data_IF_159778321249
#
_entry.id   IF_159778321249
#
_cell.length_a   1.000
_cell.length_b   1.000
_cell.length_c   1.000
_cell.angle_alpha   90.00
_cell.angle_beta   90.00
_cell.angle_gamma   90.00
#
_symmetry.space_group_name_H-M   'P 1'
#
loop_
_entity.id
_entity.type
_entity.pdbx_description
1 polymer ?
#
# COMPACT_ATOMS: atom_id res chain seq x y z
N UNK A 1 23.53 2.00 -1.05
CA UNK A 1 22.88 0.99 -0.38
C UNK A 1 21.90 1.48 1.08
N UNK A 2 20.83 0.96 1.29
CA UNK A 2 20.20 1.47 2.55
C UNK A 2 21.02 0.35 3.77
N UNK A 3 20.87 -0.94 3.71
CA UNK A 3 21.45 -1.70 4.73
C UNK A 3 22.44 -2.39 4.51
N UNK A 4 23.05 -2.83 5.37
CA UNK A 4 24.34 -3.36 5.26
C UNK A 4 24.47 -4.45 4.20
N UNK A 5 26.07 -5.23 3.17
CA UNK A 5 26.14 -5.71 2.56
C UNK A 5 25.51 -7.25 3.00
N UNK A 6 25.43 -7.74 4.66
CA UNK A 6 25.52 -9.22 5.16
C UNK A 6 24.17 -9.27 5.60
N UNK A 7 22.99 -8.38 5.35
CA UNK A 7 21.38 -7.99 5.64
C UNK A 7 20.74 -8.33 4.23
N UNK A 8 21.47 -8.29 2.63
CA UNK A 8 21.30 -8.48 1.79
C UNK A 8 22.22 -10.13 1.45
N UNK A 9 22.81 -10.40 1.78
CA UNK A 9 23.71 -11.99 1.54
C UNK A 9 22.59 -12.75 2.37
N UNK A 10 22.14 -12.31 3.45
CA UNK A 10 21.22 -13.38 4.46
C UNK A 10 20.00 -13.26 3.60
N UNK A 11 19.21 -12.18 3.56
CA UNK A 11 18.05 -12.28 2.57
C UNK A 11 17.43 -13.43 1.57
N UNK A 12 19.39 -13.31 0.63
CA UNK A 12 19.34 -14.08 -0.63
C UNK A 12 19.57 -16.00 -0.13
N UNK A 13 20.52 -16.02 0.60
CA UNK A 13 20.52 -16.95 1.69
C UNK A 13 19.04 -17.75 1.99
N UNK A 14 18.51 -17.02 2.74
CA UNK A 14 17.15 -17.29 3.22
C UNK A 14 16.20 -17.64 2.40
N UNK A 15 16.21 -16.77 0.98
CA UNK A 15 15.32 -17.23 -0.14
C UNK A 15 15.67 -18.58 -0.73
N UNK A 16 17.19 -18.58 -1.31
CA UNK A 16 17.57 -19.38 -1.57
C UNK A 16 16.90 -20.84 -0.84
N UNK A 17 17.00 -20.83 0.29
CA UNK A 17 16.82 -22.33 1.27
C UNK A 17 15.01 -21.99 1.46
N UNK A 18 14.74 -21.35 1.41
CA UNK A 18 12.61 -21.62 1.03
C UNK A 18 12.64 -22.18 -0.03
N UNK A 19 13.05 -21.46 -1.27
CA UNK A 19 12.66 -22.18 -2.65
C UNK A 19 13.23 -23.62 -2.51
N UNK A 20 14.75 -23.68 -2.45
CA UNK A 20 15.24 -24.94 -2.11
C UNK A 20 15.91 -26.04 -3.29
N UNK A 21 15.14 -25.76 -4.57
CA UNK A 21 15.70 -25.56 -5.98
C UNK A 21 15.41 -24.90 -6.87
N UNK A 22 16.49 -25.16 -8.06
CA UNK A 22 16.33 -24.59 -9.12
C UNK A 22 16.69 -23.25 -9.62
N UNK A 23 16.52 -22.18 -10.25
CA UNK A 23 17.00 -21.23 -10.85
C UNK A 23 15.99 -20.20 -10.46
N UNK A 24 16.04 -18.95 -9.68
CA UNK A 24 15.46 -18.48 -9.78
C UNK A 24 15.80 -17.09 -10.41
N UNK A 25 15.36 -16.41 -11.18
CA UNK A 25 15.70 -14.84 -11.57
C UNK A 25 14.95 -13.93 -11.50
N UNK A 26 14.86 -12.87 -10.86
CA UNK A 26 14.50 -11.63 -10.00
C UNK A 26 14.82 -10.59 -11.56
N UNK A 27 14.22 -9.85 -12.20
CA UNK A 27 14.19 -9.22 -12.96
C UNK A 27 14.33 -7.45 -12.14
N UNK A 28 14.93 -6.95 -12.37
CA UNK A 28 14.40 -5.78 -12.21
C UNK A 28 13.79 -4.55 -13.22
N UNK A 29 13.26 -3.70 -12.57
CA UNK A 29 12.30 -2.71 -13.50
C UNK A 29 13.54 -2.23 -15.05
N UNK A 30 12.84 -1.44 -15.59
CA UNK A 30 13.19 -0.65 -17.00
C UNK A 30 13.15 0.61 -16.52
N UNK A 31 13.63 1.96 -17.21
CA UNK A 31 12.96 2.87 -17.40
C UNK A 31 11.80 3.15 -18.24
N UNK A 32 10.71 4.14 -17.76
CA UNK A 32 9.30 4.01 -19.14
C UNK A 32 9.70 5.02 -19.57
N UNK A 33 9.17 5.48 -20.57
CA UNK A 33 9.03 6.62 -21.50
C UNK A 33 7.78 7.19 -21.25
N UNK A 34 7.60 8.50 -20.64
CA UNK A 34 6.13 9.28 -20.91
C UNK A 34 5.69 9.60 -22.13
N UNK A 35 6.29 10.03 -23.02
CA UNK A 35 5.88 10.26 -23.95
C UNK A 35 6.94 10.71 -25.22
N UNK A 36 8.11 10.36 -25.01
CA UNK A 36 8.80 10.24 -26.15
C UNK A 36 10.35 9.68 -25.28
N UNK A 37 11.16 9.41 -26.03
CA UNK A 37 12.29 8.14 -25.46
C UNK A 37 12.94 8.67 -24.32
N UNK A 38 13.70 9.77 -24.79
CA UNK A 38 14.33 10.32 -23.85
C UNK A 38 13.84 11.32 -22.77
N UNK A 39 12.52 11.32 -22.56
CA UNK A 39 11.54 11.55 -21.49
C UNK A 39 11.03 10.41 -19.95
N UNK A 40 11.54 9.60 -19.42
CA UNK A 40 11.28 9.17 -18.84
C UNK A 40 10.62 9.03 -17.70
N UNK A 41 9.27 8.57 -17.14
CA UNK A 41 9.09 8.67 -15.26
C UNK A 41 10.22 8.66 -14.95
N UNK A 42 9.49 9.13 -13.06
CA UNK A 42 11.12 9.23 -12.49
C UNK A 42 11.61 7.45 -12.17
N UNK A 43 12.07 7.16 -12.23
CA UNK A 43 12.70 5.60 -12.48
C UNK A 43 12.13 5.20 -10.65
N UNK A 44 11.48 3.79 -11.00
CA UNK A 44 11.42 3.16 -9.90
C UNK A 44 11.17 1.53 -9.33
N UNK A 45 12.73 1.12 -8.65
CA UNK A 45 12.80 -0.40 -8.95
C UNK A 45 12.07 -0.97 -8.69
N UNK A 46 11.92 -2.51 -9.07
CA UNK A 46 11.19 -3.50 -8.15
C UNK A 46 11.36 -3.75 -6.98
N UNK A 47 10.17 -3.74 -6.09
CA UNK A 47 10.60 -3.75 -5.00
C UNK A 47 11.17 -5.12 -3.80
N UNK A 48 10.53 -6.47 -4.93
CA UNK A 48 11.20 -7.52 -4.73
C UNK A 48 13.06 -7.48 -5.38
N UNK A 49 13.35 -6.99 -6.18
CA UNK A 49 14.42 -6.99 -6.31
C UNK A 49 15.25 -5.94 -5.64
N UNK A 50 14.70 -5.02 -5.36
CA UNK A 50 15.66 -3.76 -4.59
C UNK A 50 15.38 -4.84 -3.37
N UNK A 51 14.62 -5.14 -2.44
CA UNK A 51 14.90 -5.98 -1.09
C UNK A 51 15.94 -6.87 -1.01
N UNK A 52 16.37 -7.77 -2.17
CA UNK A 52 17.36 -8.74 -2.43
C UNK A 52 18.91 -8.18 -2.92
N UNK A 53 18.71 -6.96 -3.64
CA UNK A 53 20.23 -6.60 -3.92
C UNK A 53 20.25 -4.93 -3.20
N UNK A 54 19.32 -4.21 -2.71
CA UNK A 54 19.65 -2.93 -2.54
C UNK A 54 19.69 -2.01 -3.52
N UNK A 55 19.93 -2.37 -5.08
CA UNK A 55 20.32 -2.17 -6.10
C UNK A 55 19.36 -0.70 -7.21
N UNK A 56 19.39 -0.08 -6.90
CA UNK A 56 18.49 1.28 -7.99
C UNK A 56 18.75 1.62 -8.74
N UNK A 57 18.96 0.83 -9.91
CA UNK A 57 19.53 0.90 -11.45
C UNK A 57 18.72 0.41 -12.05
N UNK A 58 17.89 0.30 -13.24
CA UNK A 58 17.19 0.57 -14.33
C UNK A 58 18.27 -0.87 -14.92
N UNK A 59 17.43 -1.42 -16.09
CA UNK A 59 18.02 -3.02 -16.70
C UNK A 59 19.16 -3.35 -15.60
N UNK A 60 18.58 -4.23 -15.03
CA UNK A 60 19.03 -4.97 -13.85
C UNK A 60 18.38 -6.22 -13.38
N UNK A 61 19.42 -7.43 -13.61
CA UNK A 61 18.48 -8.48 -13.42
C UNK A 61 19.70 -9.30 -11.78
N UNK A 62 18.45 -10.21 -10.83
CA UNK A 62 19.54 -11.29 -10.36
C UNK A 62 19.24 -12.73 -10.60
N UNK A 63 20.19 -13.56 -10.87
CA UNK A 63 20.40 -14.91 -11.03
C UNK A 63 20.84 -15.65 -9.85
N UNK A 64 19.86 -16.59 -9.14
CA UNK A 64 20.13 -17.28 -8.20
C UNK A 64 19.77 -19.06 -8.49
N UNK A 65 21.48 -19.73 -8.36
CA UNK A 65 21.26 -20.93 -8.40
C UNK A 65 21.19 -21.90 -7.11
N UNK A 66 19.68 -22.29 -6.68
CA UNK A 66 19.50 -22.85 -5.66
C UNK A 66 20.04 -24.05 -5.22
N UNK A 67 20.57 -25.03 -6.40
CA UNK A 67 21.75 -25.87 -5.50
C UNK A 67 22.95 -25.39 -5.48
N UNK A 68 23.88 -24.59 -6.38
CA UNK A 68 25.30 -24.62 -6.35
C UNK A 68 25.31 -23.53 -5.58
N UNK A 69 24.30 -22.54 -4.95
CA UNK A 69 24.33 -20.79 -4.25
C UNK A 69 25.01 -19.91 -4.90
N UNK A 70 25.49 -20.03 -5.93
CA UNK A 70 25.75 -19.00 -7.34
C UNK A 70 24.90 -18.36 -7.10
N UNK A 71 25.17 -16.87 -7.25
CA UNK A 71 24.52 -15.71 -7.48
C UNK A 71 25.26 -14.78 -8.21
N UNK A 72 24.51 -14.53 -9.33
CA UNK A 72 25.19 -13.13 -10.05
C UNK A 72 23.67 -11.92 -10.20
N UNK A 73 24.83 -10.62 -10.22
CA UNK A 73 24.05 -9.53 -10.63
C UNK A 73 24.19 -9.26 -12.16
N UNK A 74 23.35 -9.43 -12.52
CA UNK A 74 22.84 -9.30 -13.88
C UNK A 74 23.26 -7.89 -15.14
N UNK A 75 23.22 -7.23 -15.99
CA UNK A 75 23.32 -5.69 -16.27
C UNK A 75 24.47 -5.72 -17.12
N UNK A 76 24.12 -4.51 -18.04
CA UNK A 76 24.97 -3.48 -18.78
C UNK A 76 25.89 -2.46 -18.13
N UNK A 77 26.97 -2.27 -18.64
CA UNK A 77 27.56 -1.10 -17.69
C UNK A 77 27.41 -0.03 -18.74
N UNK A 78 27.18 1.38 -18.79
CA UNK A 78 27.10 2.47 -19.36
C UNK A 78 28.11 2.44 -20.61
N UNK A 79 27.78 3.36 -21.67
CA UNK A 79 29.06 3.17 -22.52
C UNK A 79 29.47 5.08 -22.12
N UNK A 80 30.68 5.83 -22.84
CA UNK A 80 30.72 6.86 -23.19
C UNK A 80 29.72 7.54 -23.29
N UNK A 81 28.68 7.83 -24.07
CA UNK A 81 27.66 8.34 -24.50
C UNK A 81 26.92 9.01 -23.76
N UNK A 82 26.54 7.52 -22.85
CA UNK A 82 25.47 7.62 -21.28
C UNK A 82 26.43 8.20 -20.38
N UNK A 83 27.85 8.46 -20.13
CA UNK A 83 28.38 9.38 -19.44
C UNK A 83 28.15 10.86 -19.15
N UNK A 84 28.30 11.13 -21.01
CA UNK A 84 28.10 12.52 -21.03
C UNK A 84 26.70 13.05 -20.74
N UNK A 85 25.91 12.12 -20.65
CA UNK A 85 24.44 12.89 -21.09
C UNK A 85 24.01 12.44 -19.14
N UNK A 86 24.63 11.77 -18.87
CA UNK A 86 24.00 11.37 -17.34
C UNK A 86 24.80 11.32 -15.99
N UNK A 87 26.04 11.59 -16.65
CA UNK A 87 27.10 11.24 -15.50
C UNK A 87 27.48 9.89 -15.15
N UNK A 88 28.62 9.50 -14.50
CA UNK A 88 29.26 8.69 -14.41
C UNK A 88 28.60 7.82 -12.93
N UNK A 89 28.32 6.56 -13.55
CA UNK A 89 27.23 5.78 -12.59
C UNK A 89 28.45 4.63 -12.18
N UNK A 90 27.98 3.82 -10.83
CA UNK A 90 28.67 2.16 -10.20
C UNK A 90 28.98 1.44 -11.55
N UNK A 91 30.00 1.07 -12.09
CA UNK A 91 29.82 -0.52 -12.46
C UNK A 91 28.95 -1.08 -12.29
N UNK A 92 28.45 -2.71 -12.81
CA UNK A 92 27.69 -3.65 -12.24
C UNK A 92 28.82 -4.42 -11.62
N UNK A 93 30.17 -4.46 -11.48
CA UNK A 93 30.86 -5.09 -11.09
C UNK A 93 30.91 -4.19 -9.29
N UNK A 94 30.70 -3.00 -9.17
CA UNK A 94 30.77 -2.40 -8.20
C UNK A 94 29.55 -2.67 -7.36
N UNK A 95 28.48 -1.84 -8.01
CA UNK A 95 26.87 -2.69 -7.29
C UNK A 95 27.15 -3.89 -6.90
N UNK A 96 28.04 -5.16 -8.01
CA UNK A 96 27.42 -6.62 -7.18
C UNK A 96 28.51 -6.43 -5.69
N UNK A 97 29.44 -6.19 -5.92
CA UNK A 97 30.41 -6.09 -4.72
C UNK A 97 29.50 -5.44 -3.60
N UNK A 98 29.02 -4.13 -3.52
CA UNK A 98 28.19 -3.36 -2.51
C UNK A 98 27.38 -4.26 -1.84
N UNK A 99 26.32 -4.93 -2.70
CA UNK A 99 25.41 -6.47 -2.33
C UNK A 99 26.03 -7.85 -1.78
N UNK A 100 27.30 -7.67 -1.74
CA UNK A 100 28.05 -9.20 -1.51
C UNK A 100 27.66 -10.04 -2.64
N UNK A 101 27.74 -10.01 -3.71
CA UNK A 101 27.57 -10.86 -5.30
C UNK A 101 28.95 -10.50 -5.21
N UNK A 102 29.35 -11.96 -5.99
CA UNK A 102 30.58 -12.42 -6.52
C UNK A 102 30.62 -12.41 -7.72
N UNK A 103 29.64 -12.55 -8.34
CA UNK A 103 29.62 -12.70 -10.14
C UNK A 103 28.87 -12.07 -10.92
N UNK A 104 29.28 -10.93 -11.75
CA UNK A 104 28.37 -10.25 -12.76
C UNK A 104 28.54 -10.96 -14.36
N UNK A 105 27.10 -10.33 -14.92
CA UNK A 105 27.10 -11.13 -16.34
C UNK A 105 26.15 -9.71 -17.19
N UNK A 106 26.64 -9.63 -18.58
CA UNK A 106 25.84 -9.03 -19.40
C UNK A 106 24.80 -9.29 -19.29
N UNK A 107 23.62 -8.91 -19.47
CA UNK A 107 21.63 -9.11 -19.62
C UNK A 107 21.74 -10.04 -20.56
N UNK A 108 22.71 -9.86 -22.11
CA UNK A 108 22.56 -11.19 -22.79
C UNK A 108 22.46 -12.64 -22.71
N UNK A 109 23.20 -13.19 -20.78
CA UNK A 109 23.09 -14.07 -20.36
C UNK A 109 22.11 -14.69 -19.86
N UNK A 110 21.26 -13.88 -19.55
CA UNK A 110 19.54 -14.35 -19.57
C UNK A 110 18.87 -15.42 -20.19
N UNK A 111 19.20 -14.91 -21.83
CA UNK A 111 18.88 -16.18 -22.69
C UNK A 111 19.84 -17.37 -22.30
N UNK A 112 20.80 -17.46 -22.27
CA UNK A 112 21.40 -19.21 -22.24
C UNK A 112 21.05 -19.36 -20.73
N UNK A 113 20.46 -19.00 -19.30
CA UNK A 113 20.19 -19.19 -18.18
C UNK A 113 18.41 -19.81 -18.33
N UNK A 114 18.22 -19.30 -19.17
CA UNK A 114 16.74 -19.95 -19.61
C UNK A 114 16.74 -21.00 -20.26
N UNK A 115 17.53 -21.22 -20.90
CA UNK A 115 17.57 -22.24 -22.24
C UNK A 115 18.56 -23.39 -21.51
N UNK A 116 19.24 -23.25 -21.06
CA UNK A 116 20.01 -24.19 -19.84
C UNK A 116 19.18 -24.74 -18.88
N UNK A 117 18.50 -24.11 -18.06
CA UNK A 117 17.74 -24.35 -17.21
C UNK A 117 16.48 -25.09 -17.25
N UNK A 118 15.76 -24.69 -18.74
CA UNK A 118 14.86 -25.71 -19.22
C UNK A 118 15.57 -27.12 -20.04
N UNK A 119 16.69 -26.84 -20.68
CA UNK A 119 17.48 -28.32 -21.15
C UNK A 119 17.33 -29.37 -20.02
N UNK A 120 18.34 -28.96 -19.16
CA UNK A 120 19.18 -29.34 -17.89
C UNK A 120 17.04 -30.30 -17.30
N UNK A 121 15.92 -29.96 -17.57
CA UNK A 121 14.91 -30.25 -16.82
C UNK A 121 14.48 -29.58 -15.04
N UNK A 122 15.54 -28.36 -15.08
CA UNK A 122 15.32 -27.61 -13.89
C UNK A 122 14.52 -26.71 -13.90
N UNK A 123 13.55 -26.40 -12.78
CA UNK A 123 12.60 -25.37 -12.29
C UNK A 123 13.30 -24.08 -12.78
N UNK A 124 12.77 -23.23 -13.30
CA UNK A 124 12.82 -21.61 -13.29
C UNK A 124 11.79 -21.56 -12.34
N UNK A 125 12.43 -20.34 -11.80
CA UNK A 125 11.37 -19.78 -10.85
C UNK A 125 11.55 -18.17 -11.09
N UNK A 126 10.35 -17.60 -11.21
CA UNK A 126 9.87 -15.79 -11.36
C UNK A 126 8.94 -15.24 -10.86
N UNK A 127 8.65 -14.51 -10.83
CA UNK A 127 7.63 -13.61 -9.81
C UNK A 127 6.72 -13.15 -11.33
N UNK A 128 5.30 -13.08 -11.02
CA UNK A 128 4.77 -12.40 -11.95
C UNK A 128 4.74 -10.83 -12.10
N UNK A 129 5.21 -10.87 -13.35
CA UNK A 129 5.64 -9.32 -13.83
C UNK A 129 4.33 -8.45 -13.51
N UNK A 130 4.42 -7.31 -13.32
CA UNK A 130 3.01 -6.13 -13.60
C UNK A 130 3.76 -5.03 -14.44
N UNK A 131 4.60 -5.05 -15.01
CA UNK A 131 4.98 -4.22 -15.74
C UNK A 131 4.65 -4.38 -17.37
N UNK A 132 4.12 -3.99 -18.69
CA UNK A 132 4.18 -4.77 -19.23
C UNK A 132 5.53 -5.01 -20.40
N UNK A 133 6.42 -3.86 -20.18
CA UNK A 133 8.20 -4.18 -21.07
C UNK A 133 8.52 -5.24 -20.04
N UNK A 134 8.10 -5.96 -18.61
CA UNK A 134 8.58 -6.71 -18.37
C UNK A 134 7.84 -8.21 -18.71
N UNK A 135 6.67 -7.75 -19.43
CA UNK A 135 5.94 -9.16 -19.66
C UNK A 135 6.73 -9.60 -20.98
N UNK A 136 6.72 -8.78 -21.60
CA UNK A 136 7.35 -9.08 -22.90
C UNK A 136 9.26 -9.39 -23.34
N UNK A 137 9.75 -8.98 -22.12
CA UNK A 137 11.00 -9.46 -21.99
C UNK A 137 10.96 -10.60 -21.39
N UNK A 138 10.28 -11.08 -20.97
CA UNK A 138 9.66 -12.62 -19.67
C UNK A 138 9.20 -13.18 -21.01
N UNK A 139 8.46 -13.28 -21.71
CA UNK A 139 8.00 -13.46 -23.17
C UNK A 139 9.24 -14.39 -24.04
N UNK A 140 9.67 -13.05 -24.11
CA UNK A 140 11.41 -13.13 -25.16
C UNK A 140 12.33 -14.18 -24.59
N UNK A 141 11.99 -14.20 -22.97
CA UNK A 141 13.28 -15.10 -22.58
C UNK A 141 12.75 -16.61 -22.56
N UNK A 142 11.44 -16.90 -22.20
CA UNK A 142 10.61 -17.98 -21.32
C UNK A 142 9.98 -18.54 -22.72
N UNK A 143 9.68 -17.95 -23.85
CA UNK A 143 8.37 -18.65 -24.54
C UNK A 143 6.98 -18.29 -24.17
N UNK A 144 6.85 -18.19 -23.01
CA UNK A 144 5.16 -17.96 -22.25
C UNK A 144 4.88 -16.62 -22.10
N UNK A 145 3.19 -16.73 -23.01
CA UNK A 145 3.24 -15.52 -23.15
C UNK A 145 2.35 -14.95 -22.13
N UNK A 146 2.74 -13.65 -22.13
CA UNK A 146 1.73 -12.06 -21.23
C UNK A 146 0.86 -12.76 -20.28
N UNK A 147 -0.59 -13.70 -21.16
CA UNK A 147 -1.51 -13.84 -20.38
C UNK A 147 -1.89 -15.16 -19.39
N UNK A 148 -0.46 -15.87 -19.41
CA UNK A 148 -0.33 -17.17 -18.60
C UNK A 148 0.78 -17.23 -18.40
N UNK A 149 1.45 -15.96 -17.57
CA UNK A 149 2.96 -15.33 -16.98
C UNK A 149 2.40 -15.34 -15.77
N UNK A 150 0.97 -14.93 -14.96
CA UNK A 150 0.93 -14.86 -13.39
C UNK A 150 0.50 -16.40 -13.16
N UNK A 151 0.04 -17.27 -13.59
CA UNK A 151 -0.43 -18.88 -13.63
C UNK A 151 0.77 -19.40 -14.11
N UNK A 152 1.90 -19.12 -14.87
CA UNK A 152 3.29 -19.96 -14.51
C UNK A 152 4.29 -19.40 -13.49
N UNK A 153 3.94 -18.41 -12.52
CA UNK A 153 4.97 -17.81 -12.04
C UNK A 153 4.95 -18.83 -10.84
N UNK A 154 6.20 -18.91 -10.12
CA UNK A 154 6.66 -19.91 -8.93
C UNK A 154 5.67 -19.81 -7.76
N UNK A 155 5.31 -20.37 -7.10
CA UNK A 155 4.56 -20.46 -5.99
C UNK A 155 5.15 -20.67 -4.93
N UNK A 156 6.40 -21.41 -4.72
CA UNK A 156 7.38 -21.59 -3.87
C UNK A 156 8.26 -20.13 -4.31
N UNK A 157 8.50 -19.70 -5.15
CA UNK A 157 9.02 -18.14 -5.12
C UNK A 157 8.03 -17.19 -4.08
N UNK A 158 7.00 -16.81 -4.81
CA UNK A 158 6.19 -16.32 -4.11
C UNK A 158 6.06 -16.36 -2.79
N UNK A 159 5.69 -17.51 -2.29
CA UNK A 159 5.90 -18.08 -0.78
C UNK A 159 6.72 -17.47 -0.10
N UNK A 160 8.18 -18.13 -0.65
CA UNK A 160 9.40 -16.99 0.22
C UNK A 160 9.52 -16.13 -0.15
N UNK A 161 9.02 -15.32 -0.48
CA UNK A 161 9.19 -13.55 -0.98
C UNK A 161 7.74 -12.98 -0.03
N UNK A 162 6.95 -13.48 -0.12
CA UNK A 162 5.89 -13.58 1.00
C UNK A 162 6.44 -13.36 2.32
N UNK A 163 6.83 -14.59 3.06
CA UNK A 163 7.75 -15.03 4.35
C UNK A 163 8.60 -14.23 4.40
N UNK A 164 9.63 -13.48 3.82
CA UNK A 164 10.51 -13.03 4.01
C UNK A 164 10.01 -11.39 4.41
N UNK A 165 9.34 -11.06 3.60
CA UNK A 165 8.76 -9.08 3.69
C UNK A 165 7.33 -9.40 4.56
N UNK A 166 6.96 -10.07 4.74
CA UNK A 166 6.15 -9.92 5.33
C UNK A 166 5.81 -9.69 7.19
N UNK A 167 7.16 -9.62 7.42
CA UNK A 167 7.56 -9.77 9.16
C UNK A 167 8.78 -8.65 8.86
N UNK A 168 8.16 -7.48 9.18
CA UNK A 168 9.36 -6.03 8.79
C UNK A 168 10.54 -6.78 10.13
N UNK A 169 12.22 -6.41 9.64
CA UNK A 169 12.87 -6.04 10.57
C UNK A 169 12.87 -4.93 11.26
N UNK A 170 13.81 -5.22 12.53
CA UNK A 170 13.78 -3.41 13.11
C UNK A 170 14.42 -2.59 12.05
N UNK A 171 15.40 -2.60 11.33
CA UNK A 171 15.74 -1.81 10.26
C UNK A 171 14.73 -1.02 8.95
N UNK A 172 14.24 -2.38 8.69
CA UNK A 172 13.20 -1.94 7.49
C UNK A 172 11.75 -1.22 8.68
N UNK A 173 11.64 -1.31 9.69
CA UNK A 173 10.96 -0.66 10.50
C UNK A 173 11.20 0.74 11.18
N UNK A 174 12.68 1.00 11.02
CA UNK A 174 13.26 2.57 11.14
C UNK A 174 12.68 3.23 9.62
N UNK A 175 13.10 2.53 8.80
CA UNK A 175 12.40 3.40 7.49
C UNK A 175 11.56 3.66 7.31
N UNK A 176 10.33 2.53 7.85
CA UNK A 176 9.04 3.07 7.50
C UNK A 176 8.60 3.90 8.89
N UNK A 177 9.25 4.26 10.16
CA UNK A 177 9.48 5.30 11.16
C UNK A 177 9.61 6.62 10.44
N UNK A 178 10.55 6.65 9.87
CA UNK A 178 11.27 7.90 8.62
C UNK A 178 9.95 7.87 7.41
N UNK A 179 9.55 6.98 6.66
CA UNK A 179 8.14 7.32 5.70
C UNK A 179 6.88 8.14 6.47
N UNK A 180 6.48 7.29 8.19
CA UNK A 180 5.47 8.17 8.90
C UNK A 180 5.93 9.58 9.15
N UNK A 181 6.94 9.98 9.30
CA UNK A 181 7.62 11.40 9.72
C UNK A 181 7.69 11.90 8.37
N UNK A 182 7.96 11.65 7.11
CA UNK A 182 7.40 12.71 6.76
C UNK A 182 5.76 12.95 6.04
N UNK A 183 4.91 11.61 6.10
CA UNK A 183 3.69 11.52 6.44
C UNK A 183 3.05 12.71 7.33
N UNK A 184 3.93 12.40 8.27
CA UNK A 184 3.04 13.78 9.13
C UNK A 184 2.87 15.28 8.72
N UNK A 185 4.50 15.53 7.92
CA UNK A 185 4.69 16.47 7.48
C UNK A 185 3.59 17.39 6.28
N UNK A 186 3.43 16.13 5.22
CA UNK A 186 2.18 16.09 4.04
C UNK A 186 1.24 16.85 5.48
N UNK A 187 0.60 15.27 5.92
CA UNK A 187 -0.76 15.97 6.24
C UNK A 187 -1.24 16.94 7.44
N UNK A 188 0.04 17.54 8.19
CA UNK A 188 -0.29 18.65 8.95
C UNK A 188 -0.08 19.63 8.13
N UNK A 189 0.64 19.58 6.94
CA UNK A 189 0.65 20.85 5.55
C UNK A 189 -0.75 20.87 5.03
N UNK A 190 -1.62 19.73 4.98
CA UNK A 190 -2.80 19.59 4.16
C UNK A 190 -3.80 20.25 5.05
N UNK A 191 -3.94 19.93 6.31
CA UNK A 191 -4.49 19.89 6.98
C UNK A 191 -4.42 22.24 7.62
N UNK A 192 -3.63 22.53 7.53
CA UNK A 192 -3.36 23.90 7.54
C UNK A 192 -3.43 25.06 6.28
N UNK A 193 -3.29 24.11 5.06
CA UNK A 193 -4.43 24.52 4.13
C UNK A 193 -6.18 24.65 3.61
N UNK A 194 -6.33 23.40 4.19
CA UNK A 194 -7.77 23.17 4.40
C UNK A 194 -8.40 24.42 4.97
N UNK A 195 -7.75 25.36 5.99
CA UNK A 195 -9.08 26.30 5.83
C UNK A 195 -8.48 27.50 5.69
N UNK A 196 -7.80 27.66 4.72
CA UNK A 196 -6.92 29.15 3.53
C UNK A 196 -8.11 29.34 2.76
N UNK A 197 -8.34 30.70 2.56
CA UNK A 197 -9.69 31.03 1.69
C UNK A 197 -9.17 30.77 0.03
N UNK A 198 -9.44 30.60 -0.74
CA UNK A 198 -9.19 30.49 -2.16
C UNK A 198 -8.39 29.50 -2.47
N UNK A 199 -8.25 28.03 -1.40
CA UNK A 199 -7.12 27.03 -2.13
C UNK A 199 -7.41 26.25 -2.38
N UNK A 200 -7.60 25.15 -3.27
CA UNK A 200 -8.35 24.03 -4.37
C UNK A 200 -7.60 22.88 -3.59
N UNK A 201 -8.44 21.89 -4.40
CA UNK A 201 -7.48 20.39 -4.02
C UNK A 201 -6.29 20.36 -4.45
N UNK A 202 -6.35 21.05 -5.97
CA UNK A 202 -4.68 20.32 -6.54
C UNK A 202 -3.43 21.50 -6.02
N UNK A 203 -4.01 22.61 -5.39
CA UNK A 203 -3.20 23.24 -4.48
C UNK A 203 -2.22 22.36 -3.59
N UNK A 204 -3.55 21.67 -2.57
CA UNK A 204 -3.01 20.93 -1.65
C UNK A 204 -2.25 20.00 -2.54
N UNK A 205 -2.80 19.13 -3.22
CA UNK A 205 -2.02 17.78 -3.85
C UNK A 205 -0.50 18.13 -4.41
N UNK A 206 -0.16 19.08 -4.87
CA UNK A 206 0.86 20.07 -5.18
C UNK A 206 1.65 19.95 -4.40
N UNK A 207 1.25 20.74 -2.99
CA UNK A 207 1.86 20.80 -2.09
C UNK A 207 2.71 19.17 -1.41
N UNK A 208 1.53 18.44 -1.27
CA UNK A 208 1.97 16.92 -0.67
C UNK A 208 3.28 16.95 -1.58
N UNK A 209 3.16 16.67 -2.92
CA UNK A 209 4.34 16.19 -3.78
C UNK A 209 5.49 16.57 -3.65
N UNK A 210 5.07 18.13 -3.86
CA UNK A 210 6.52 19.21 -3.13
C UNK A 210 7.22 18.44 -1.73
N UNK A 211 6.64 18.25 -0.45
CA UNK A 211 6.93 17.91 0.31
C UNK A 211 7.95 16.64 0.35
N UNK A 212 7.11 15.97 -0.07
CA UNK A 212 7.67 14.25 -0.71
C UNK A 212 8.83 14.36 -1.18
N UNK A 213 8.82 15.14 -2.52
CA UNK A 213 10.42 15.22 -3.26
C UNK A 213 11.52 16.52 -2.51
N UNK A 214 11.24 16.99 -1.75
CA UNK A 214 12.19 17.72 -0.97
C UNK A 214 12.83 17.01 0.01
N UNK A 215 12.23 15.47 0.15
CA UNK A 215 13.48 14.65 1.32
C UNK A 215 13.58 13.76 0.45
N UNK A 216 13.97 13.97 -1.00
CA UNK A 216 14.35 13.26 -2.18
C UNK A 216 13.94 12.36 -2.47
N UNK A 217 12.13 11.99 -2.40
CA UNK A 217 11.62 10.85 -2.80
C UNK A 217 10.37 11.04 -3.63
N UNK A 218 9.16 9.99 -3.27
CA UNK A 218 8.01 11.01 -4.42
C UNK A 218 6.85 10.18 -2.94
N UNK A 219 5.86 10.27 -3.42
CA UNK A 219 4.69 10.39 -2.94
C UNK A 219 4.38 8.65 -3.38
N UNK A 220 3.67 7.62 -2.12
CA UNK A 220 3.83 6.24 -2.19
C UNK A 220 2.18 6.18 -3.38
N UNK A 221 1.66 6.37 -3.74
CA UNK A 221 0.94 6.47 -4.83
C UNK A 221 -0.16 8.10 -4.57
N UNK A 222 -0.43 8.42 -6.02
CA UNK A 222 -1.29 9.53 -6.89
C UNK A 222 -2.18 10.01 -5.23
N UNK A 223 -1.78 11.24 -4.60
CA UNK A 223 -2.21 11.75 -3.65
C UNK A 223 -4.34 11.65 -3.91
N UNK A 224 -4.93 11.59 -3.02
CA UNK A 224 -6.44 11.78 -2.73
C UNK A 224 -6.75 12.96 -2.35
N UNK A 225 -7.15 14.07 -2.86
CA UNK A 225 -7.46 15.30 -1.96
C UNK A 225 -8.68 15.51 -2.81
N UNK A 226 -10.05 15.62 -1.73
CA UNK A 226 -11.18 15.71 -2.31
C UNK A 226 -12.51 16.13 -0.90
N UNK A 227 -13.14 17.14 -1.86
CA UNK A 227 -14.35 17.34 -1.02
C UNK A 227 -15.37 16.66 -1.10
N UNK A 228 -15.15 15.79 -1.75
CA UNK A 228 -15.36 14.24 -2.05
C UNK A 228 -15.94 12.72 -1.84
N UNK A 229 -15.27 13.48 -0.43
CA UNK A 229 -14.55 11.94 0.48
C UNK A 229 -15.86 10.77 -0.14
N UNK A 230 -16.93 11.02 -0.61
CA UNK A 230 -17.80 9.75 -1.16
C UNK A 230 -17.00 8.63 -2.15
N UNK A 231 -16.25 9.25 -3.31
CA UNK A 231 -15.51 9.06 -4.23
C UNK A 231 -14.29 8.44 -3.76
N UNK A 232 -14.08 7.23 -2.92
CA UNK A 232 -13.18 6.92 -2.20
C UNK A 232 -11.22 7.08 -2.97
N UNK A 233 -11.30 6.69 -4.29
CA UNK A 233 -9.80 7.11 -5.14
C UNK A 233 -10.42 9.01 -5.85
N UNK A 234 -10.80 9.72 -5.38
CA UNK A 234 -11.46 11.08 -5.85
C UNK A 234 -9.69 11.91 -6.48
N UNK A 235 -9.60 12.40 -7.37
CA UNK A 235 -8.87 12.59 -8.09
C UNK A 235 -8.62 14.44 -7.88
N UNK A 236 -7.27 14.97 -7.12
CA UNK A 236 -7.47 16.18 -6.85
C UNK A 236 -8.14 17.33 -7.82
N UNK A 237 -8.68 18.13 -8.02
CA UNK A 237 -9.87 18.95 -9.09
C UNK A 237 -9.27 20.37 -8.49
N UNK A 238 -9.49 21.37 -9.59
CA UNK A 238 -9.58 22.55 -9.04
C UNK A 238 -10.34 23.18 -8.51
N UNK A 239 -11.17 22.53 -7.65
CA UNK A 239 -12.52 22.80 -6.81
C UNK A 239 -11.88 23.47 -6.08
N UNK A 240 -12.47 25.25 -5.42
CA UNK A 240 -11.90 25.69 -4.33
C UNK A 240 -12.48 25.68 -2.99
N UNK A 241 -11.87 25.35 -2.19
CA UNK A 241 -12.36 25.13 -0.48
C UNK A 241 -13.37 25.54 -0.34
N UNK A 242 -14.66 24.93 0.50
CA UNK A 242 -15.53 25.76 0.95
C UNK A 242 -16.93 25.46 1.56
N UNK A 243 -18.22 25.87 1.17
CA UNK A 243 -19.72 25.03 1.28
C UNK A 243 -19.73 24.14 2.65
N UNK A 244 -18.74 24.22 3.68
CA UNK A 244 -18.99 24.06 4.52
C UNK A 244 -18.61 22.55 4.74
N UNK A 245 -18.02 22.06 4.07
CA UNK A 245 -17.47 20.52 3.54
C UNK A 245 -16.25 20.21 4.06
N UNK A 246 -16.42 18.79 4.55
CA UNK A 246 -15.26 18.23 5.06
C UNK A 246 -13.96 17.60 3.64
N UNK A 247 -13.22 18.22 4.11
CA UNK A 247 -11.96 17.68 2.79
C UNK A 247 -10.74 16.37 3.44
N UNK A 248 -11.25 15.27 2.38
CA UNK A 248 -10.29 13.85 2.70
C UNK A 248 -9.54 14.21 1.94
N UNK A 249 -8.15 14.13 3.06
CA UNK A 249 -6.73 13.99 2.28
C UNK A 249 -6.25 12.55 2.70
N UNK A 250 -6.12 11.61 1.95
CA UNK A 250 -4.89 10.45 1.61
C UNK A 250 -4.25 10.16 0.49
N UNK A 251 -2.84 10.19 1.83
CA UNK A 251 -1.97 10.43 1.11
C UNK A 251 -0.14 10.29 1.98
N UNK A 252 0.52 9.46 1.25
CA UNK A 252 1.76 9.10 1.96
C UNK A 252 2.76 9.64 0.80
N UNK A 253 4.34 8.94 1.71
CA UNK A 253 5.85 9.02 0.95
C UNK A 253 6.10 7.75 0.88
N UNK A 254 7.19 7.48 -0.27
CA UNK A 254 8.38 6.65 0.03
C UNK A 254 9.31 7.45 0.01
N UNK A 255 10.12 6.73 1.40
CA UNK A 255 11.78 7.20 1.81
C UNK A 255 12.24 7.09 0.28
N UNK A 256 13.73 7.41 0.70
CA UNK A 256 14.79 7.21 -0.89
C UNK A 256 14.50 5.81 -0.98
N UNK A 257 14.53 4.95 -0.32
CA UNK A 257 14.70 3.52 -0.05
C UNK A 257 13.60 3.08 -0.22
N UNK A 258 12.33 3.44 -0.84
CA UNK A 258 10.98 3.10 -0.94
C UNK A 258 10.22 2.26 0.22
N UNK A 259 10.64 2.50 1.18
CA UNK A 259 9.32 2.15 2.05
C UNK A 259 8.48 3.38 2.38
N UNK A 260 7.33 2.76 2.66
CA UNK A 260 6.37 3.65 2.01
C UNK A 260 5.46 3.90 3.63
N UNK A 261 4.55 5.12 3.69
CA UNK A 261 3.69 5.17 4.55
C UNK A 261 2.16 5.91 4.26
N UNK A 262 1.23 5.36 4.68
CA UNK A 262 -0.25 5.26 4.34
C UNK A 262 -0.98 6.18 5.66
N UNK A 263 -1.51 7.54 4.98
CA UNK A 263 -2.30 8.09 6.28
C UNK A 263 -3.54 8.50 5.63
N UNK A 264 -4.45 8.86 5.94
CA UNK A 264 -5.53 9.36 5.90
C UNK A 264 -6.52 10.02 7.12
N UNK A 265 -6.59 11.70 6.43
CA UNK A 265 -7.29 12.76 7.03
C UNK A 265 -8.49 13.71 6.80
N UNK A 266 -9.65 13.69 7.91
CA UNK A 266 -10.82 14.40 6.98
C UNK A 266 -10.85 15.46 8.03
N UNK A 267 -10.74 16.59 7.29
CA UNK A 267 -10.45 18.10 8.08
C UNK A 267 -11.69 18.72 7.66
N UNK A 268 -12.23 19.38 8.63
CA UNK A 268 -12.80 20.88 8.14
C UNK A 268 -12.78 21.46 7.65
N UNK A 269 -13.03 22.03 6.40
CA UNK A 269 -12.58 23.67 5.70
C UNK A 269 -12.85 24.62 6.49
N UNK A 270 -14.43 24.55 7.48
CA UNK A 270 -14.27 25.84 8.07
C UNK A 270 -13.64 25.83 9.92
N UNK A 271 -12.65 24.77 9.79
CA UNK A 271 -11.96 24.70 11.28
C UNK A 271 -12.38 24.42 12.18
N UNK A 272 -13.93 23.86 12.11
CA UNK A 272 -15.02 23.73 13.09
C UNK A 272 -15.91 22.44 12.36
N UNK A 273 -15.90 21.42 12.98
CA UNK A 273 -17.10 19.99 12.51
C UNK A 273 -18.60 20.92 13.38
N UNK A 274 -19.53 20.22 12.05
CA UNK A 274 -20.81 20.52 12.59
C UNK A 274 -21.27 19.39 13.34
N UNK A 275 -22.34 19.52 14.10
CA UNK A 275 -22.36 18.53 14.98
C UNK A 275 -23.11 17.17 13.97
N UNK A 276 -23.89 17.62 12.93
CA UNK A 276 -23.72 16.17 11.77
C UNK A 276 -22.83 15.72 11.00
N UNK A 277 -21.62 15.98 11.11
CA UNK A 277 -20.17 15.75 10.46
C UNK A 277 -19.46 15.12 11.79
N UNK A 278 -19.53 15.82 13.34
CA UNK A 278 -19.14 15.19 14.61
C UNK A 278 -19.49 13.83 14.87
N UNK A 279 -21.17 13.90 14.10
CA UNK A 279 -21.50 12.18 15.01
C UNK A 279 -20.98 10.94 13.93
N UNK A 280 -21.03 11.35 12.89
CA UNK A 280 -20.06 10.28 11.85
C UNK A 280 -18.75 10.15 12.51
N UNK A 281 -17.88 11.30 12.98
CA UNK A 281 -16.39 11.58 12.49
C UNK A 281 -16.29 10.68 13.95
N UNK A 282 -17.05 11.04 15.02
CA UNK A 282 -17.00 9.98 16.20
C UNK A 282 -16.82 8.25 15.95
N UNK A 283 -18.07 8.18 15.22
CA UNK A 283 -17.75 6.57 15.73
C UNK A 283 -16.67 6.27 14.15
N UNK A 284 -16.04 6.70 13.17
CA UNK A 284 -15.16 6.35 12.63
C UNK A 284 -13.90 6.37 13.22
N UNK A 285 -13.89 7.40 14.52
CA UNK A 285 -12.29 7.50 15.31
C UNK A 285 -12.90 6.45 16.45
N UNK A 286 -14.47 6.12 17.30
CA UNK A 286 -14.38 5.15 17.79
C UNK A 286 -13.80 3.58 17.09
N UNK A 287 -14.07 3.22 16.07
CA UNK A 287 -14.07 2.18 15.04
C UNK A 287 -12.30 2.08 15.08
N UNK A 288 -11.33 3.10 14.53
CA UNK A 288 -9.84 2.69 14.67
C UNK A 288 -9.72 2.77 15.90
N UNK A 289 -9.95 3.63 16.55
CA UNK A 289 -9.21 3.36 18.36
C UNK A 289 -9.77 1.43 18.65
N UNK A 290 -10.86 1.14 18.40
CA UNK A 290 -11.29 0.00 18.33
C UNK A 290 -10.37 -1.12 17.79
N UNK A 291 -9.91 -1.11 16.79
CA UNK A 291 -9.02 -1.39 15.45
C UNK A 291 -7.44 -2.12 16.45
N UNK A 292 -7.02 -0.87 17.25
CA UNK A 292 -5.83 -0.61 17.69
C UNK A 292 -5.56 -1.45 19.25
N UNK A 293 -6.87 -1.46 19.68
CA UNK A 293 -6.91 -2.01 20.96
C UNK A 293 -7.08 -3.71 20.90
N UNK A 294 -7.58 -4.16 19.67
CA UNK A 294 -7.69 -5.72 19.45
C UNK A 294 -6.59 -5.82 18.84
N UNK A 295 -6.39 -5.63 17.53
CA UNK A 295 -5.03 -5.89 16.89
C UNK A 295 -3.49 -5.96 17.90
N UNK A 296 -3.41 -7.68 17.88
CA UNK A 296 -2.33 -8.09 18.51
C UNK A 296 -1.89 -9.67 17.95
N UNK A 297 -0.87 -10.21 18.23
CA UNK A 297 -0.02 -10.99 17.68
C UNK A 297 -1.24 -12.40 18.06
N UNK A 298 -1.86 -13.47 17.07
CA UNK A 298 -2.56 -14.44 17.56
C UNK A 298 -3.92 -13.92 17.38
N UNK A 299 -4.51 -12.98 17.03
CA UNK A 299 -5.89 -12.09 16.15
C UNK A 299 -5.55 -12.62 14.73
N UNK A 300 -6.67 -12.85 14.02
CA UNK A 300 -6.91 -12.69 12.87
C UNK A 300 -7.19 -10.80 12.32
N UNK A 301 -6.37 -10.73 11.35
CA UNK A 301 -7.22 -8.97 11.22
C UNK A 301 -8.36 -9.29 10.49
N UNK A 302 -8.88 -10.79 9.85
CA UNK A 302 -10.60 -10.34 9.67
C UNK A 302 -11.27 -10.52 10.91
N UNK A 303 -10.96 -10.78 12.37
CA UNK A 303 -11.67 -10.50 13.23
C UNK A 303 -12.01 -9.32 13.64
N UNK A 304 -11.08 -8.56 13.79
CA UNK A 304 -10.53 -6.56 13.90
C UNK A 304 -11.43 -5.93 13.02
N UNK A 305 -11.17 -6.90 11.81
CA UNK A 305 -12.21 -6.27 10.72
C UNK A 305 -14.05 -5.94 11.29
N UNK A 306 -13.77 -7.19 11.13
CA UNK A 306 -15.65 -7.79 12.17
C UNK A 306 -16.14 -6.60 13.30
N UNK A 307 -15.06 -6.79 14.38
CA UNK A 307 -15.07 -5.92 15.54
C UNK A 307 -15.82 -4.60 15.21
N UNK A 308 -14.84 -3.94 14.47
CA UNK A 308 -14.86 -2.43 13.54
C UNK A 308 -16.50 -2.52 12.91
N UNK A 309 -16.71 -3.36 12.16
CA UNK A 309 -18.32 -3.35 11.31
C UNK A 309 -19.23 -3.54 12.25
N UNK A 310 -18.95 -4.48 13.26
CA UNK A 310 -19.89 -4.60 14.69
C UNK A 310 -20.06 -3.12 14.76
N UNK A 311 -19.12 -2.56 15.88
CA UNK A 311 -19.24 -1.18 16.29
C UNK A 311 -20.27 0.15 15.94
N UNK A 312 -19.68 0.02 14.44
CA UNK A 312 -19.78 0.63 13.15
C UNK A 312 -21.38 0.61 13.23
N UNK A 313 -22.08 -0.42 13.24
CA UNK A 313 -23.31 -1.05 13.12
C UNK A 313 -23.77 -0.47 14.27
N UNK A 314 -23.68 -0.75 15.04
CA UNK A 314 -24.15 -0.30 16.74
C UNK A 314 -24.24 0.89 16.70
N UNK A 315 -23.37 1.97 16.35
CA UNK A 315 -23.37 3.27 16.33
C UNK A 315 -24.11 4.29 15.49
N UNK A 316 -24.24 3.41 13.89
CA UNK A 316 -25.00 3.84 12.96
C UNK A 316 -26.63 3.33 13.06
N UNK A 317 -26.81 2.44 14.33
CA UNK A 317 -27.82 1.93 14.80
C UNK A 317 -28.42 3.28 15.67
N UNK A 318 -27.68 3.66 16.85
CA UNK A 318 -28.04 4.48 17.41
C UNK A 318 -27.97 6.16 17.30
N UNK A 319 -27.65 6.53 15.77
CA UNK A 319 -28.07 7.43 15.00
C UNK A 319 -29.43 7.34 14.10
N UNK A 320 -29.95 6.24 14.19
CA UNK A 320 -31.20 5.90 13.62
C UNK A 320 -31.35 5.68 11.87
N UNK A 321 -29.19 5.28 11.69
CA UNK A 321 -29.62 5.36 9.75
C UNK A 321 -29.63 3.53 9.76
N UNK A 322 -29.31 2.63 10.40
CA UNK A 322 -29.66 1.15 11.04
C UNK A 322 -30.60 0.72 11.96
N UNK A 323 -30.99 -0.42 11.89
CA UNK A 323 -31.73 -0.75 12.58
C UNK A 323 -31.66 -2.48 12.23
N UNK A 324 -32.48 -3.36 13.44
CA UNK A 324 -32.31 -4.67 13.52
C UNK A 324 -31.55 -5.24 14.51
N UNK A 325 -31.28 -5.90 14.37
CA UNK A 325 -30.06 -7.08 15.19
C UNK A 325 -28.71 -6.74 14.56
N UNK A 326 -28.00 -6.43 15.41
CA UNK A 326 -26.17 -5.87 14.98
C UNK A 326 -25.41 -6.89 14.19
N UNK A 327 -25.65 -8.00 15.26
CA UNK A 327 -24.55 -9.44 14.32
C UNK A 327 -25.39 -9.76 13.51
N UNK A 328 -26.68 -10.10 13.31
CA UNK A 328 -27.48 -10.40 11.66
C UNK A 328 -27.05 -9.22 11.39
N UNK A 329 -26.84 -7.89 11.06
CA UNK A 329 -26.81 -6.79 10.54
C UNK A 329 -25.59 -7.49 9.68
N UNK A 330 -24.60 -7.20 10.35
CA UNK A 330 -22.67 -7.26 10.44
C UNK A 330 -23.10 -8.69 9.35
N UNK A 331 -23.37 -9.75 9.59
CA UNK A 331 -23.45 -11.31 9.00
C UNK A 331 -23.83 -11.48 7.52
N UNK A 332 -24.82 -10.38 7.32
CA UNK A 332 -25.51 -9.99 6.16
C UNK A 332 -24.78 -8.85 5.53
N UNK A 333 -23.61 -8.05 5.74
CA UNK A 333 -22.89 -7.55 5.00
C UNK A 333 -23.42 -6.01 4.99
N UNK A 334 -24.41 -5.59 6.21
CA UNK A 334 -25.44 -4.81 5.79
C UNK A 334 -24.64 -3.02 5.94
N UNK A 335 -23.46 -3.37 6.82
CA UNK A 335 -22.72 -2.32 6.99
C UNK A 335 -21.93 -2.31 5.92
N UNK A 336 -21.41 -2.63 4.83
CA UNK A 336 -20.66 -2.42 3.64
C UNK A 336 -21.73 -1.42 2.71
N UNK A 337 -22.85 -0.84 2.92
CA UNK A 337 -23.08 0.12 2.63
C UNK A 337 -22.49 1.49 2.86
N UNK A 338 -22.12 1.58 4.29
CA UNK A 338 -21.30 2.72 4.50
C UNK A 338 -19.42 2.12 4.50
N UNK A 339 -18.93 1.34 4.84
CA UNK A 339 -17.94 0.76 4.33
C UNK A 339 -17.91 -0.61 3.28
N UNK A 340 -17.37 0.04 2.62
CA UNK A 340 -17.50 -1.01 1.01
C UNK A 340 -16.20 -1.65 0.64
N UNK A 341 -14.69 -1.23 1.89
CA UNK A 341 -13.75 -1.84 1.54
C UNK A 341 -13.41 -2.57 2.82
N UNK A 342 -11.87 -3.15 2.55
CA UNK A 342 -11.39 -3.81 3.97
C UNK A 342 -11.26 -2.81 4.80
N UNK A 343 -10.72 -3.07 6.27
CA UNK A 343 -10.08 -2.32 7.21
C UNK A 343 -8.99 -1.54 7.51
N UNK A 344 -8.10 -2.51 6.17
CA UNK A 344 -6.41 -2.22 6.08
C UNK A 344 -5.76 -3.47 4.94
N UNK A 345 -4.87 -3.14 4.93
CA UNK A 345 -3.85 -4.09 4.49
C UNK A 345 -2.72 -4.07 4.59
N UNK A 346 -1.53 -4.71 3.77
CA UNK A 346 -0.43 -5.09 4.08
C UNK A 346 0.24 -4.19 3.27
N UNK A 347 1.70 -2.99 4.35
CA UNK A 347 2.07 -2.27 3.92
C UNK A 347 3.90 -2.36 4.23
N UNK A 348 4.69 -1.58 3.40
CA UNK A 348 6.19 -1.77 3.41
C UNK A 348 6.71 -1.51 2.29
N UNK A 349 7.22 -1.61 1.40
CA UNK A 349 8.18 -1.38 0.31
C UNK A 349 7.62 -0.95 -0.72
N UNK A 350 6.19 -1.46 -0.61
CA UNK A 350 5.42 -0.79 -1.46
C UNK A 350 3.57 -0.38 -0.79
N UNK A 351 3.34 0.39 -1.26
CA UNK A 351 1.97 0.88 -0.05
C UNK A 351 0.86 -0.15 -0.29
N UNK A 352 0.06 -1.09 -0.99
CA UNK A 352 0.17 -2.12 -1.30
C UNK A 352 1.24 -3.23 -1.03
N UNK A 353 1.58 -3.34 -0.11
CA UNK A 353 2.97 -4.47 0.03
C UNK A 353 2.63 -6.01 -0.38
N UNK A 354 3.77 -6.06 -1.61
CA UNK A 354 3.20 -7.26 -2.80
C UNK A 354 2.15 -7.78 -3.56
N UNK A 355 1.13 -6.79 -3.22
CA UNK A 355 0.14 -6.99 -3.89
C UNK A 355 -0.34 -7.53 -5.33
N UNK A 356 1.04 -7.50 -6.19
CA UNK A 356 1.25 -8.26 -7.37
C UNK A 356 1.38 -9.53 -7.24
N UNK A 357 1.76 -9.98 -6.10
CA UNK A 357 2.09 -11.36 -5.68
C UNK A 357 0.20 -12.49 -5.37
N UNK A 358 -0.09 -11.56 -5.54
CA UNK A 358 -1.72 -11.69 -5.30
C UNK A 358 -2.68 -11.59 -3.66
N UNK A 359 -3.32 -11.13 -3.54
CA UNK A 359 -3.87 -10.94 -2.13
C UNK A 359 -3.77 -12.19 -1.29
N UNK A 360 -4.24 -13.24 -1.71
CA UNK A 360 -4.53 -14.83 -1.36
C UNK A 360 -3.29 -14.78 -1.07
N UNK A 361 -2.06 -14.59 -1.54
CA UNK A 361 -0.43 -15.08 -0.99
C UNK A 361 -0.44 -14.35 0.38
N UNK A 362 -0.79 -13.30 0.34
CA UNK A 362 0.62 -12.15 0.72
C UNK A 362 -1.20 -11.68 2.31
N UNK A 363 -1.68 -11.73 2.21
CA UNK A 363 -2.85 -11.20 3.62
C UNK A 363 -3.54 -12.42 3.97
N UNK A 364 -3.89 -13.25 3.28
CA UNK A 364 -4.54 -14.80 3.54
C UNK A 364 -3.43 -16.06 3.94
N UNK A 365 -4.06 -17.40 4.38
CA UNK A 365 -3.21 -18.37 5.02
C UNK A 365 -3.84 -19.71 4.41
N UNK A 366 -3.79 -20.70 5.40
CA UNK A 366 -4.24 -21.78 4.80
C UNK A 366 -6.00 -22.12 5.60
N UNK A 367 -6.31 -21.24 6.93
CA UNK A 367 -7.04 -21.43 7.72
C UNK A 367 -8.15 -20.05 7.43
N UNK A 368 -7.25 -18.99 6.84
CA UNK A 368 -8.24 -17.45 6.75
C UNK A 368 -7.98 -17.38 5.51
N UNK A 369 -9.37 -17.30 4.56
CA UNK A 369 -9.36 -17.34 3.00
C UNK A 369 -10.41 -15.95 2.83
N UNK A 370 -10.19 -14.99 1.81
CA UNK A 370 -11.29 -14.53 1.14
C UNK A 370 -12.74 -14.77 0.91
N UNK A 371 -13.36 -13.72 1.55
CA UNK A 371 -14.72 -13.33 1.09
C UNK A 371 -15.40 -13.29 0.29
N UNK A 372 -16.48 -14.03 -0.24
CA UNK A 372 -17.03 -13.09 -1.31
C UNK A 372 -18.18 -11.83 -1.39
N UNK A 373 -18.16 -12.04 0.07
CA UNK A 373 -19.22 -10.80 0.26
C UNK A 373 -19.41 -9.19 -0.27
N UNK A 374 -19.97 -8.76 -0.54
CA UNK A 374 -19.78 -7.08 -0.65
C UNK A 374 -19.03 -6.43 0.48
N UNK A 375 -18.10 -5.46 0.01
CA UNK A 375 -17.30 -5.29 1.10
C UNK A 375 -15.99 -6.12 1.56
N UNK A 376 -16.44 -7.04 2.26
CA UNK A 376 -15.48 -7.74 3.16
C UNK A 376 -14.65 -8.24 1.88
N UNK A 377 -14.89 -8.71 0.55
CA UNK A 377 -13.89 -9.49 -0.60
C UNK A 377 -13.04 -8.16 -0.65
N UNK A 378 -13.07 -7.19 -0.50
CA UNK A 378 -11.89 -6.18 -0.76
C UNK A 378 -11.06 -5.80 0.92
N UNK A 379 -11.47 -6.75 1.94
CA UNK A 379 -10.24 -7.31 2.49
C UNK A 379 -9.16 -7.55 2.16
N UNK A 380 -7.68 -6.92 2.25
CA UNK A 380 -6.20 -7.24 1.78
C UNK A 380 -5.89 -8.06 2.38
N UNK A 381 -5.53 -7.62 4.10
CA UNK A 381 -5.36 -8.23 4.94
C UNK A 381 -6.32 -9.40 5.91
N UNK A 382 -6.37 -10.45 6.21
CA UNK A 382 -7.13 -11.28 6.78
C UNK A 382 -6.56 -12.05 8.21
N UNK A 383 -4.95 -12.66 7.64
CA UNK A 383 -4.63 -13.83 7.75
C UNK A 383 -4.26 -13.42 9.76
N UNK A 384 -4.10 -14.56 10.32
CA UNK A 384 -3.57 -14.38 12.01
C UNK A 384 -2.30 -13.39 12.23
N UNK A 385 -2.51 -12.45 12.38
CA UNK A 385 -1.52 -11.02 13.09
C UNK A 385 -0.51 -11.72 13.60
N UNK A 386 0.98 -11.44 13.78
CA UNK A 386 2.22 -11.61 14.07
C UNK A 386 3.30 -10.49 14.01
N UNK A 387 3.89 -10.81 15.29
CA UNK A 387 4.89 -9.21 15.57
C UNK A 387 5.69 -8.97 14.24
N UNK A 388 6.04 -7.97 14.27
CA UNK A 388 6.89 -7.52 12.62
C UNK A 388 5.80 -7.41 11.04
N UNK A 389 4.14 -7.86 11.79
CA UNK A 389 3.54 -7.27 10.53
C UNK A 389 3.60 -5.71 10.62
N UNK A 390 3.45 -4.96 9.46
CA UNK A 390 2.71 -3.43 9.09
C UNK A 390 1.43 -3.79 8.72
N UNK A 391 0.20 -3.24 8.87
CA UNK A 391 -0.84 -3.00 7.95
C UNK A 391 -1.63 -1.66 8.40
N UNK A 392 -2.42 -1.02 7.54
CA UNK A 392 -3.02 0.27 7.48
C UNK A 392 -4.24 -0.09 8.52
N UNK A 393 -4.58 0.75 9.10
CA UNK A 393 -5.89 1.25 9.56
C UNK A 393 -7.17 1.95 9.35
N UNK A 394 -7.61 1.39 8.37
CA UNK A 394 -8.38 2.36 7.68
C UNK A 394 -10.11 2.66 7.85
N UNK A 395 -10.43 2.25 8.96
CA UNK A 395 -12.00 2.81 9.14
C UNK A 395 -12.51 4.01 8.36
N UNK A 396 -14.07 3.72 7.54
CA UNK A 396 -14.38 4.59 7.02
C UNK A 396 -16.14 4.62 6.54
N UNK A 397 -16.70 5.98 6.97
CA UNK A 397 -18.48 5.99 6.61
C UNK A 397 -18.28 6.68 5.17
N UNK A 398 -19.05 5.96 4.16
CA UNK A 398 -18.97 6.99 2.84
C UNK A 398 -20.85 6.84 2.69
N UNK A 399 -21.08 7.86 2.30
CA UNK A 399 -22.43 8.12 1.91
C UNK A 399 -22.27 8.06 0.37
N UNK A 400 -22.43 7.12 -0.28
CA UNK A 400 -22.59 6.66 -1.74
C UNK A 400 -24.05 7.12 -1.96
N UNK A 401 -24.22 8.18 -3.12
CA UNK A 401 -25.51 8.44 -3.26
C UNK A 401 -26.16 6.97 -4.54
N UNK A 402 -25.52 6.90 -5.49
CA UNK A 402 -25.63 5.45 -6.54
C UNK A 402 -25.79 4.16 -5.91
N UNK A 403 -25.04 3.68 -5.04
CA UNK A 403 -25.08 2.94 -4.20
C UNK A 403 -26.16 2.43 -2.86
N UNK A 404 -26.48 3.89 -2.70
CA UNK A 404 -27.76 4.45 -1.72
C UNK A 404 -29.18 3.56 -2.47
N UNK A 405 -29.07 4.40 -3.38
CA UNK A 405 -30.37 3.97 -4.65
C UNK A 405 -30.39 2.82 -5.03
N UNK A 406 -29.81 2.30 -5.38
CA UNK A 406 -29.13 0.78 -5.86
C UNK A 406 -30.08 -0.55 -4.93
N UNK A 407 -29.34 0.08 -3.99
CA UNK A 407 -29.76 -1.05 -2.47
C UNK A 407 -30.96 -0.60 -2.26
N UNK A 408 -31.74 0.20 -2.38
CA UNK A 408 -32.72 0.82 -1.90
C UNK A 408 -33.62 0.64 -2.64
N UNK A 409 -33.76 0.62 -3.90
CA UNK A 409 -34.20 -0.05 -5.39
C UNK A 409 -34.15 -1.49 -5.20
N UNK A 410 -33.33 -2.06 -5.08
CA UNK A 410 -33.22 -3.90 -4.88
C UNK A 410 -33.67 -4.63 -3.76
N UNK A 411 -33.78 -3.79 -3.00
CA UNK A 411 -34.41 -3.70 -1.16
C UNK A 411 -33.02 -5.01 -0.31
N UNK A 412 -31.89 -4.38 -0.84
CA UNK A 412 -30.55 -5.32 -0.45
C UNK A 412 -30.72 -4.68 1.16
N UNK A 413 -30.66 -5.63 2.33
CA UNK A 413 -30.39 -5.49 3.37
C UNK A 413 -31.57 -4.44 3.68
N UNK A 414 -32.77 -3.95 3.27
CA UNK A 414 -33.70 -3.44 3.96
C UNK A 414 -34.04 -3.86 5.27
N UNK A 415 -34.30 -5.18 5.65
CA UNK A 415 -34.21 -5.21 7.13
C UNK A 415 -33.53 -4.55 8.22
N UNK A 416 -32.52 -4.31 8.06
CA UNK A 416 -30.75 -3.48 8.93
C UNK A 416 -31.11 -2.29 8.06
N UNK A 417 -31.75 -1.57 6.85
CA UNK A 417 -31.06 -0.16 6.92
C UNK A 417 -32.08 0.99 6.85
N UNK A 418 -31.78 1.98 7.44
CA UNK A 418 -33.38 2.99 7.43
C UNK A 418 -32.89 3.76 6.11
N UNK A 419 -33.47 3.41 4.98
CA UNK A 419 -33.11 4.00 3.92
C UNK A 419 -34.06 5.62 4.11
N UNK A 420 -34.81 5.68 4.53
CA UNK A 420 -35.35 7.05 4.71
C UNK A 420 -34.63 8.09 5.49
N UNK A 421 -34.01 7.47 6.12
CA UNK A 421 -32.71 8.40 6.97
C UNK A 421 -31.81 8.59 6.50
N UNK A 422 -30.85 7.49 5.35
CA UNK A 422 -29.64 7.39 4.97
C UNK A 422 -30.29 8.49 3.86
N UNK A 423 -31.25 8.68 3.38
CA UNK A 423 -31.50 9.61 2.26
C UNK A 423 -30.91 11.33 2.62
N UNK A 424 -31.34 11.58 4.12
CA UNK A 424 -30.74 12.84 4.39
C UNK A 424 -29.10 13.01 4.34
N UNK A 425 -28.68 12.14 4.13
CA UNK A 425 -27.05 12.05 4.40
C UNK A 425 -26.45 11.85 2.59
N UNK A 426 -27.16 11.89 1.77
CA UNK A 426 -26.46 11.69 0.56
C UNK A 426 -25.78 12.99 -0.30
N UNK A 427 -26.14 14.15 0.27
CA UNK A 427 -25.00 15.42 0.47
C UNK A 427 -23.39 14.98 1.21
N UNK A 428 -23.75 14.38 2.35
CA UNK A 428 -22.90 14.71 3.48
C UNK A 428 -21.00 14.29 2.58
N UNK A 429 -20.62 13.31 1.79
CA UNK A 429 -19.63 12.85 1.38
C UNK A 429 -18.97 11.55 2.44
N UNK A 430 -17.56 11.61 2.37
CA UNK A 430 -17.12 10.40 3.00
C UNK A 430 -16.06 10.90 4.00
N UNK A 431 -15.64 9.77 5.43
CA UNK A 431 -14.81 10.51 6.51
C UNK A 431 -14.04 9.13 6.14
N UNK A 432 -13.15 9.11 5.98
CA UNK A 432 -11.45 8.35 6.74
C UNK A 432 -10.96 8.90 7.85
N UNK A 433 -10.55 7.75 8.39
CA UNK A 433 -8.94 7.68 9.36
C UNK A 433 -8.09 6.83 8.90
N UNK A 434 -7.07 7.02 8.58
CA UNK A 434 -5.84 5.73 8.24
C UNK A 434 -4.53 6.57 9.23
N UNK A 435 -4.27 5.15 9.75
CA UNK A 435 -3.10 4.79 9.87
C UNK A 435 -2.42 3.72 9.73
N UNK A 436 -0.65 3.91 9.74
CA UNK A 436 0.33 2.51 9.43
C UNK A 436 0.29 2.27 10.70
N UNK A 437 0.14 0.87 11.25
CA UNK A 437 0.35 -0.24 12.26
C UNK A 437 1.04 -1.06 12.56
N UNK A 438 2.33 -1.15 13.57
CA UNK A 438 3.45 -2.00 13.14
C UNK A 438 2.80 -3.06 14.60
N UNK A 439 2.69 -4.12 14.41
CA UNK A 439 2.34 -5.20 15.38
C UNK A 439 3.53 -5.79 15.89
N UNK A 440 3.48 -5.31 17.22
CA UNK A 440 4.28 -5.70 18.06
C UNK A 440 4.32 -7.41 18.61
N UNK A 441 4.91 -7.28 19.79
CA UNK A 441 5.30 -8.59 20.62
C UNK A 441 3.85 -8.82 21.56
N UNK A 442 3.25 -8.03 21.82
CA UNK A 442 2.38 -7.78 23.21
C UNK A 442 1.07 -6.98 22.34
N UNK A 443 1.15 -6.22 21.23
CA UNK A 443 -0.07 -5.34 20.52
C UNK A 443 0.19 -4.67 19.66
N UNK A 444 -0.22 -3.53 19.53
CA UNK A 444 0.31 -2.45 18.64
C UNK A 444 0.75 -1.29 18.66
N UNK A 445 1.52 -0.43 17.60
CA UNK A 445 1.96 1.16 17.54
C UNK A 445 1.78 1.37 16.33
N UNK A 446 1.35 3.03 16.44
CA UNK A 446 1.29 3.73 14.95
C UNK A 446 3.24 3.73 14.63
N UNK A 447 2.83 3.79 13.35
CA UNK A 447 5.04 4.11 13.30
C UNK A 447 4.80 6.09 13.08
N UNK A 448 6.00 5.79 13.56
CA UNK A 448 6.59 7.85 13.59
C UNK A 448 6.25 7.56 14.36
N UNK A 449 7.47 9.25 14.98
CA UNK A 449 7.66 9.68 16.54
C UNK A 449 6.07 10.70 16.81
N UNK A 450 5.56 10.99 15.57
CA UNK A 450 4.31 11.96 16.30
C UNK A 450 3.41 11.79 15.16
N UNK A 451 2.49 11.49 15.69
CA UNK A 451 0.57 11.27 15.27
C UNK A 451 0.19 12.63 14.72
N UNK A 452 -0.20 12.09 13.76
CA UNK A 452 -1.40 13.44 12.65
C UNK A 452 -2.75 13.14 13.56
N UNK A 453 -3.19 14.68 14.10
CA UNK A 453 -4.06 14.69 14.67
C UNK A 453 -5.47 14.28 14.43
N UNK A 454 -6.25 12.99 14.89
CA UNK A 454 -7.20 12.34 14.26
C UNK A 454 -8.44 12.41 15.21
N UNK A 455 -8.50 12.52 16.99
CA UNK A 455 -9.55 13.27 17.45
C UNK A 455 -10.07 14.69 17.48
N UNK A 456 -11.74 14.56 16.80
CA UNK A 456 -11.99 15.76 16.58
C UNK A 456 -11.49 17.07 17.56
N UNK A 457 -11.87 16.71 18.71
CA UNK A 457 -10.74 18.29 19.15
C UNK A 457 -9.85 18.16 19.43
N UNK A 458 -9.04 17.51 18.66
CA UNK A 458 -7.65 17.79 18.57
C UNK A 458 -6.91 18.15 17.39
N UNK A 459 -7.77 17.88 16.13
CA UNK A 459 -8.10 18.36 15.00
C UNK A 459 -8.11 19.81 15.50
N UNK A 460 -9.58 20.07 15.75
CA UNK A 460 -10.00 21.76 15.84
C UNK A 460 -9.04 22.48 16.85
N UNK A 461 -8.63 21.78 17.94
CA UNK A 461 -7.74 22.67 18.59
C UNK A 461 -6.07 23.06 17.83
N UNK A 462 -5.95 21.80 16.84
CA UNK A 462 -4.44 22.44 15.59
C UNK A 462 -5.12 23.25 14.82
N UNK A 463 -5.74 23.57 14.15
CA UNK A 463 -6.84 24.24 13.29
C UNK A 463 -7.03 25.49 14.24
N UNK A 464 -7.14 25.82 14.98
CA UNK A 464 -7.36 27.47 16.17
C UNK A 464 -5.75 27.67 16.16
N UNK A 465 -5.00 27.15 16.55
CA UNK A 465 -3.75 27.21 16.95
C UNK A 465 -2.91 28.04 15.50
N UNK A 466 -3.56 27.94 14.20
CA UNK A 466 -2.95 28.53 13.11
C UNK A 466 -3.67 30.02 12.97
N UNK A 467 -5.09 30.46 13.48
CA UNK A 467 -5.48 31.27 13.37
C UNK A 467 -4.65 32.89 14.45
#
# INVERSE_FOLDING_TARGET
MLFSTATYTERRSRLRQLVGSGVIVLLGNNDSPCNFPNNPYKFRQDSSFLYFTGQHRDGLALVIDCESGAETLVGNDIDIDDVIWTGAVPSVADMAAECGILHTAPMSVLQEVFAQTKAQGRQLHFLPPYRHDLMIQLMDLSGIHPNQQRTAASQPLIDAVVTLRNIKSAEEVAELDRAAAIGYEMHTTAMRMAVQKGVTEAQIAGALDGIAASFGSQVSFPSIVSMHGEVLHGFPSQAVLGGGRLLLVDAGCETREHYCSDNTRTTPVTGKYTQRQRDIYDIVVDCHDLALQVAKPGVRYLDVHLAVCRLMTERLKALGLMKGDVDEAVAAGAHALFLPHGLGHAMGMDVHDMEALGQINVGYDAVTRPSSQFGLASLRFGRELQAGHVVTDEPGIYFIPDLIDLWRKEGTNAQFLNFDEIEKFKDFGGIRIEDDVLITESGCRFLGEKLVPYHAKDVEAFLEGLA
#
